data_IF_919838949187
#
_entry.id   IF_919838949187
#
_cell.length_a   1.000
_cell.length_b   1.000
_cell.length_c   1.000
_cell.angle_alpha   90.00
_cell.angle_beta   90.00
_cell.angle_gamma   90.00
#
_symmetry.space_group_name_H-M   'P 1'
#
loop_
_entity.id
_entity.type
_entity.pdbx_description
1 polymer ?
#
# COMPACT_ATOMS: atom_id res chain seq x y z
N UNK A 1 17.85 69.02 -13.70
CA UNK A 1 17.69 67.61 -13.60
C UNK A 1 17.48 67.37 -12.42
N UNK A 2 16.34 66.22 -12.28
CA UNK A 2 15.41 66.51 -11.09
C UNK A 2 16.30 65.11 -9.98
N UNK A 3 17.04 65.41 -9.09
CA UNK A 3 17.56 64.42 -8.27
C UNK A 3 17.19 63.69 -7.31
N UNK A 4 17.23 62.15 -7.65
CA UNK A 4 16.00 61.24 -7.51
C UNK A 4 16.84 60.81 -6.27
N UNK A 5 16.33 60.98 -5.00
CA UNK A 5 16.75 61.08 -3.94
C UNK A 5 16.52 59.24 -3.00
N UNK A 6 17.23 58.36 -3.33
CA UNK A 6 16.88 57.20 -2.68
C UNK A 6 16.86 56.54 -1.28
N UNK A 7 15.89 56.52 -0.26
CA UNK A 7 15.63 55.47 0.37
C UNK A 7 16.27 54.83 0.87
N UNK A 8 17.47 54.13 0.80
CA UNK A 8 17.48 53.15 1.00
C UNK A 8 17.92 52.44 2.40
N UNK A 9 17.74 53.10 3.78
CA UNK A 9 17.08 52.55 4.62
C UNK A 9 16.03 51.85 4.43
N UNK A 10 14.90 52.47 4.03
CA UNK A 10 13.52 51.87 3.55
C UNK A 10 13.42 50.82 2.95
N UNK A 11 14.16 50.65 1.69
CA UNK A 11 14.56 49.25 0.99
C UNK A 11 15.34 48.63 1.55
N UNK A 12 16.12 48.60 2.53
CA UNK A 12 16.87 47.53 3.90
C UNK A 12 15.88 46.65 4.22
N UNK A 13 14.91 47.71 5.23
CA UNK A 13 14.04 47.57 5.55
C UNK A 13 12.62 46.43 5.15
N UNK A 14 12.46 46.83 3.94
CA UNK A 14 11.27 46.14 3.41
C UNK A 14 12.14 44.71 2.77
N UNK A 15 13.59 44.94 2.52
CA UNK A 15 14.22 43.30 1.99
C UNK A 15 14.11 42.78 3.07
N UNK A 16 14.55 42.96 3.96
CA UNK A 16 14.24 42.02 5.47
C UNK A 16 13.20 41.84 5.78
N UNK A 17 12.13 42.27 5.78
CA UNK A 17 11.13 42.32 5.74
C UNK A 17 10.28 40.87 5.01
N UNK A 18 10.68 41.16 3.77
CA UNK A 18 10.70 39.97 2.45
C UNK A 18 10.60 38.78 2.96
N UNK A 19 12.30 38.86 2.87
CA UNK A 19 13.10 37.74 3.39
C UNK A 19 12.58 37.03 4.65
N UNK A 20 12.14 37.47 5.86
CA UNK A 20 11.45 37.01 6.82
C UNK A 20 10.21 36.49 6.28
N UNK A 21 9.49 36.92 5.90
CA UNK A 21 8.24 36.37 5.24
C UNK A 21 8.46 35.09 4.35
N UNK A 22 9.35 35.20 3.66
CA UNK A 22 9.66 34.00 2.51
C UNK A 22 10.21 33.01 3.59
N UNK A 23 11.27 33.14 4.57
CA UNK A 23 11.43 32.48 5.31
C UNK A 23 10.38 31.35 6.10
N UNK A 24 9.32 32.14 6.39
CA UNK A 24 8.14 31.67 7.43
C UNK A 24 7.23 30.94 6.30
N UNK A 25 7.14 31.40 5.43
CA UNK A 25 6.51 30.43 4.22
C UNK A 25 6.57 29.17 3.70
N UNK A 26 8.63 29.15 3.52
CA UNK A 26 8.97 27.82 3.30
C UNK A 26 9.20 27.12 3.81
N UNK A 27 8.91 27.32 5.74
CA UNK A 27 8.90 27.00 6.82
C UNK A 27 7.31 26.07 6.77
N UNK A 28 6.34 27.02 6.39
CA UNK A 28 4.47 26.49 6.66
C UNK A 28 4.73 25.29 5.26
N UNK A 29 5.17 25.55 4.39
CA UNK A 29 5.00 25.07 2.66
C UNK A 29 5.90 23.57 3.19
N UNK A 30 6.70 23.15 3.52
CA UNK A 30 7.97 22.63 4.20
C UNK A 30 7.01 21.72 5.23
N UNK A 31 6.66 22.29 6.59
CA UNK A 31 6.00 21.33 7.31
C UNK A 31 5.04 20.54 6.59
N UNK A 32 4.46 21.65 6.36
CA UNK A 32 2.67 20.85 5.43
C UNK A 32 3.25 19.46 4.19
N UNK A 33 4.18 19.47 3.59
CA UNK A 33 4.79 18.93 2.61
C UNK A 33 5.14 17.54 3.41
N UNK A 34 5.96 17.71 4.59
CA UNK A 34 6.47 16.28 5.18
C UNK A 34 5.25 15.61 6.01
N UNK A 35 4.00 16.50 7.22
CA UNK A 35 2.93 15.75 6.89
C UNK A 35 2.37 15.14 5.84
N UNK A 36 1.94 15.38 4.73
CA UNK A 36 1.64 14.81 4.02
C UNK A 36 2.44 13.12 3.46
N UNK A 37 4.05 13.42 3.60
CA UNK A 37 4.41 12.61 2.86
C UNK A 37 4.49 11.32 3.97
N UNK A 38 4.69 12.34 5.38
CA UNK A 38 4.83 10.71 6.47
C UNK A 38 3.05 10.13 6.27
N UNK A 39 1.61 11.05 5.84
CA UNK A 39 0.52 10.19 6.12
C UNK A 39 0.12 9.36 4.63
N UNK A 40 0.93 9.74 3.93
CA UNK A 40 0.44 9.06 2.43
C UNK A 40 1.66 7.67 3.20
N UNK A 41 2.76 7.27 3.62
CA UNK A 41 3.38 6.78 3.86
C UNK A 41 2.92 5.57 4.73
N UNK A 42 2.31 5.88 5.75
CA UNK A 42 1.26 5.31 6.61
C UNK A 42 -0.07 4.32 5.91
N UNK A 43 -0.47 5.26 4.62
CA UNK A 43 -1.08 4.85 4.55
C UNK A 43 -0.73 3.55 3.24
N UNK A 44 0.71 3.51 2.48
CA UNK A 44 0.98 2.92 1.66
C UNK A 44 1.16 1.64 2.54
N UNK A 45 1.72 1.64 3.69
CA UNK A 45 2.25 1.13 4.78
C UNK A 45 1.04 -0.01 5.21
N UNK A 46 -0.13 0.35 5.70
CA UNK A 46 -1.54 -0.58 5.84
C UNK A 46 -2.03 -1.33 4.54
N UNK A 47 -1.90 -0.54 3.08
CA UNK A 47 -2.37 -1.44 2.17
C UNK A 47 -1.37 -2.43 1.93
N UNK A 48 0.16 -2.41 1.93
CA UNK A 48 0.92 -3.11 2.11
C UNK A 48 0.58 -4.72 2.70
N UNK A 49 0.41 -4.17 3.72
CA UNK A 49 0.26 -5.47 5.00
C UNK A 49 -1.31 -6.07 5.02
N UNK A 50 -2.46 -4.98 4.64
CA UNK A 50 -3.17 -6.13 4.01
C UNK A 50 -2.98 -6.61 2.74
N UNK A 51 -2.38 -6.45 1.90
CA UNK A 51 -2.10 -6.93 0.71
C UNK A 51 -1.47 -8.07 1.08
N UNK A 52 -0.55 -8.43 1.48
CA UNK A 52 0.35 -9.56 2.28
C UNK A 52 -0.60 -10.73 2.67
N UNK A 53 -1.48 -10.31 3.77
CA UNK A 53 -2.53 -10.78 4.83
C UNK A 53 -3.28 -11.60 3.87
N UNK A 54 -4.15 -10.64 2.54
CA UNK A 54 -4.68 -11.37 1.75
C UNK A 54 -4.12 -12.34 0.50
N UNK A 55 -2.85 -12.06 0.37
CA UNK A 55 -1.75 -12.91 0.10
C UNK A 55 -2.12 -14.60 0.70
N UNK A 56 -1.55 -14.27 1.90
CA UNK A 56 -1.59 -15.74 2.87
C UNK A 56 -3.04 -16.28 2.74
N UNK A 57 -4.43 -16.16 2.67
CA UNK A 57 -5.46 -16.37 3.14
C UNK A 57 -5.81 -17.05 1.71
N UNK A 58 -5.56 -16.61 0.53
CA UNK A 58 -5.73 -16.64 -1.17
C UNK A 58 -4.40 -18.47 -1.07
N UNK A 59 -3.63 -18.26 -0.47
CA UNK A 59 -2.38 -19.21 -0.60
C UNK A 59 -3.07 -20.52 0.13
N UNK A 60 -3.53 -20.15 1.02
CA UNK A 60 -4.31 -21.36 1.96
C UNK A 60 -5.23 -22.08 1.72
N UNK A 61 -6.05 -21.34 1.00
CA UNK A 61 -7.40 -21.25 0.15
C UNK A 61 -6.82 -22.46 -0.92
N UNK A 62 -5.86 -22.17 -1.70
CA UNK A 62 -5.62 -22.86 -2.38
C UNK A 62 -5.17 -24.19 -2.35
N UNK A 63 -4.03 -24.41 -1.30
CA UNK A 63 -3.73 -25.81 -0.20
C UNK A 63 -4.84 -26.22 0.16
N UNK A 64 -5.85 -25.82 0.47
CA UNK A 64 -7.24 -26.49 1.00
C UNK A 64 -8.20 -26.69 -0.12
N UNK A 65 -8.30 -26.38 -1.20
CA UNK A 65 -8.90 -26.85 -2.39
C UNK A 65 -8.15 -27.42 -3.04
N UNK A 66 -6.71 -28.23 -2.81
CA UNK A 66 -6.23 -28.76 -3.34
C UNK A 66 -6.05 -30.06 -2.82
N UNK A 67 -6.12 -30.12 -1.38
CA UNK A 67 -6.11 -30.90 -0.62
C UNK A 67 -8.08 -31.39 -0.69
N UNK A 68 -8.86 -30.89 -0.66
CA UNK A 68 -10.25 -31.28 -0.87
C UNK A 68 -10.12 -32.25 -2.18
N UNK A 69 -9.71 -31.62 -3.36
CA UNK A 69 -9.39 -32.10 -4.84
C UNK A 69 -9.02 -33.88 -4.85
N UNK A 70 -7.65 -33.79 -3.95
CA UNK A 70 -7.07 -34.90 -3.75
C UNK A 70 -8.13 -36.01 -3.35
N UNK A 71 -8.78 -35.25 -1.88
CA UNK A 71 -9.52 -36.45 -1.00
C UNK A 71 -10.72 -36.91 -1.81
N UNK A 72 -11.33 -36.21 -2.81
CA UNK A 72 -12.47 -36.65 -3.21
C UNK A 72 -12.56 -37.61 -4.48
N UNK A 73 -10.58 -37.52 -5.16
CA UNK A 73 -10.31 -38.09 -6.15
C UNK A 73 -9.74 -39.69 -5.32
N UNK A 74 -9.68 -39.70 -4.44
CA UNK A 74 -9.10 -40.92 -3.83
C UNK A 74 -10.32 -41.48 -3.57
N UNK A 75 -11.39 -40.73 -3.12
CA UNK A 75 -12.94 -41.57 -2.37
C UNK A 75 -13.04 -41.93 -3.91
N UNK A 76 -13.36 -41.05 -4.84
CA UNK A 76 -14.20 -42.10 -6.47
C UNK A 76 -13.40 -43.03 -6.55
N UNK A 77 -11.74 -43.14 -6.73
CA UNK A 77 -11.00 -44.25 -7.33
C UNK A 77 -11.32 -45.33 -5.92
N UNK A 78 -11.99 -45.30 -5.37
CA UNK A 78 -12.11 -46.56 -4.44
C UNK A 78 -13.45 -46.94 -4.38
N UNK A 79 -14.04 -46.37 -4.48
CA UNK A 79 -15.68 -46.68 -4.79
C UNK A 79 -15.63 -47.14 -6.35
N UNK A 80 -14.98 -46.87 -7.07
CA UNK A 80 -15.07 -47.65 -8.77
C UNK A 80 -14.40 -49.16 -8.61
N UNK A 81 -13.37 -48.82 -7.51
CA UNK A 81 -12.32 -50.51 -6.92
C UNK A 81 -13.46 -51.46 -6.15
N UNK A 82 -14.34 -50.61 -5.73
CA UNK A 82 -15.52 -51.99 -4.78
C UNK A 82 -16.42 -52.48 -5.40
N UNK A 83 -16.78 -51.45 -6.52
CA UNK A 83 -18.03 -51.85 -7.30
C UNK A 83 -17.09 -52.97 -8.41
N UNK A 84 -16.41 -52.59 -8.84
CA UNK A 84 -15.31 -53.49 -9.81
C UNK A 84 -15.35 -55.08 -9.65
N UNK A 85 -14.78 -55.18 -7.75
CA UNK A 85 -14.89 -56.46 -7.24
C UNK A 85 -16.18 -56.76 -6.79
N UNK A 86 -17.13 -56.38 -6.53
CA UNK A 86 -18.30 -56.88 -6.60
C UNK A 86 -18.91 -57.60 -7.77
N UNK A 87 -18.79 -57.14 -8.85
CA UNK A 87 -18.65 -57.28 -10.05
C UNK A 87 -18.39 -59.18 -10.18
N UNK A 88 -16.75 -59.12 -10.13
CA UNK A 88 -15.81 -60.02 -10.41
C UNK A 88 -16.38 -61.58 -8.94
N UNK A 89 -16.73 -61.10 -8.20
CA UNK A 89 -17.10 -61.90 -7.53
C UNK A 89 -18.46 -62.51 -6.99
N UNK A 90 -19.59 -61.95 -7.98
CA UNK A 90 -20.90 -61.96 -8.27
C UNK A 90 -21.17 -63.01 -9.65
N UNK A 91 -19.79 -63.25 -10.60
CA UNK A 91 -20.15 -63.73 -12.08
C UNK A 91 -19.76 -64.74 -11.72
#
# INVERSE_FOLDING_TARGET
MSDIHVNESAILQSTSQFAGKQQVFYKKASAAARKNQLATATKIQVIMNKTDTHMEQIQQFGDRTTQDIEKNCAEFVNVDKNILTDIEVTG
#
